data_IF_860381722037
#
_entry.id   IF_860381722037
#
_cell.length_a   1.000
_cell.length_b   1.000
_cell.length_c   1.000
_cell.angle_alpha   90.00
_cell.angle_beta   90.00
_cell.angle_gamma   90.00
#
_symmetry.space_group_name_H-M   'P 1'
#
loop_
_entity.id
_entity.type
_entity.pdbx_description
1 polymer ?
#
# COMPACT_ATOMS: atom_id res chain seq x y z
N UNK A 1 -18.33 -12.82 -23.27
CA UNK A 1 -17.91 -11.42 -22.40
C UNK A 1 -17.54 -10.46 -22.99
N UNK A 2 -16.83 -9.27 -23.24
CA UNK A 2 -15.85 -8.74 -23.69
C UNK A 2 -15.52 -8.54 -22.33
N UNK A 3 -14.06 -8.14 -22.87
CA UNK A 3 -12.63 -7.79 -22.28
C UNK A 3 -12.56 -6.58 -21.71
N UNK A 4 -12.78 -6.33 -20.22
CA UNK A 4 -13.00 -4.75 -19.83
C UNK A 4 -11.48 -3.54 -20.30
N UNK A 5 -11.95 -2.93 -21.22
CA UNK A 5 -10.52 -1.85 -21.74
C UNK A 5 -10.49 -1.12 -20.14
N UNK A 6 -9.34 -0.95 -19.88
CA UNK A 6 -9.31 0.33 -18.18
C UNK A 6 -8.43 1.47 -18.90
N UNK A 7 -8.53 2.52 -18.94
CA UNK A 7 -7.95 3.85 -18.83
C UNK A 7 -7.15 3.76 -17.63
N UNK A 8 -5.91 3.66 -17.48
CA UNK A 8 -4.81 3.86 -16.38
C UNK A 8 -4.41 5.33 -16.54
N UNK A 9 -4.15 6.29 -14.96
CA UNK A 9 -3.97 7.43 -14.56
C UNK A 9 -2.82 7.09 -13.62
N UNK A 10 -1.67 7.33 -13.82
CA UNK A 10 -0.71 6.69 -12.67
C UNK A 10 0.40 7.87 -11.88
N UNK A 11 -0.38 8.44 -11.15
CA UNK A 11 -0.18 9.43 -10.05
C UNK A 11 1.32 9.02 -9.12
N UNK A 12 2.45 9.40 -9.26
CA UNK A 12 3.62 8.63 -8.91
C UNK A 12 4.10 7.70 -10.13
N UNK A 13 5.14 7.80 -10.40
CA UNK A 13 5.75 6.96 -11.33
C UNK A 13 7.13 6.52 -10.77
N UNK A 14 7.33 5.88 -9.77
CA UNK A 14 8.81 5.72 -8.83
C UNK A 14 8.65 3.98 -8.93
N UNK A 15 9.71 3.67 -8.10
CA UNK A 15 9.95 2.27 -8.19
C UNK A 15 8.18 1.11 -8.38
N UNK A 16 7.35 2.01 -7.20
CA UNK A 16 5.99 0.70 -7.72
C UNK A 16 5.91 1.22 -9.02
N UNK A 17 5.20 2.29 -9.36
CA UNK A 17 4.36 2.18 -10.54
C UNK A 17 5.47 2.03 -11.94
N UNK A 18 6.45 2.09 -12.51
CA UNK A 18 7.88 1.53 -12.91
C UNK A 18 7.21 -0.32 -12.79
N UNK A 19 7.82 -0.61 -11.83
CA UNK A 19 7.49 -2.20 -11.70
C UNK A 19 5.98 -2.47 -11.99
N UNK A 20 5.40 -1.90 -11.58
CA UNK A 20 3.64 -2.36 -12.57
C UNK A 20 3.61 -2.13 -13.78
N UNK A 21 3.94 -1.43 -14.77
CA UNK A 21 3.68 -1.56 -16.06
C UNK A 21 4.98 -2.47 -16.56
N UNK A 22 5.73 -2.82 -15.54
CA UNK A 22 6.64 -4.18 -16.67
C UNK A 22 5.83 -5.49 -16.08
N UNK A 23 5.12 -5.45 -14.94
CA UNK A 23 4.67 -6.68 -14.37
C UNK A 23 3.30 -7.34 -15.01
N UNK A 24 2.76 -5.58 -15.90
CA UNK A 24 1.48 -6.38 -16.40
C UNK A 24 1.97 -6.36 -17.89
N UNK A 25 2.81 -5.89 -18.52
CA UNK A 25 3.60 -7.13 -19.67
C UNK A 25 4.04 -8.14 -20.09
N UNK A 26 4.64 -8.25 -18.70
CA UNK A 26 4.92 -9.60 -18.22
C UNK A 26 4.04 -10.83 -17.72
N UNK A 27 2.63 -10.62 -17.69
CA UNK A 27 1.63 -11.00 -17.46
C UNK A 27 0.60 -10.82 -18.37
N UNK A 28 0.47 -10.27 -19.33
CA UNK A 28 -0.95 -9.34 -20.08
C UNK A 28 -1.49 -10.69 -20.09
N UNK A 29 -0.96 -11.85 -20.81
CA UNK A 29 -1.90 -13.20 -21.24
C UNK A 29 -2.66 -14.10 -20.16
N UNK A 30 -1.87 -13.22 -18.84
CA UNK A 30 -2.80 -14.06 -17.48
C UNK A 30 -4.33 -13.01 -16.87
N UNK A 31 -4.11 -11.59 -17.61
CA UNK A 31 -4.97 -10.45 -17.23
C UNK A 31 -6.56 -10.95 -17.53
N UNK A 32 -7.39 -10.61 -16.79
CA UNK A 32 -9.17 -10.58 -17.18
C UNK A 32 -9.71 -9.17 -17.95
N UNK A 33 -8.42 -8.30 -17.90
CA UNK A 33 -8.61 -6.57 -18.33
C UNK A 33 -7.70 -6.46 -19.30
N UNK A 34 -8.12 -5.64 -20.61
CA UNK A 34 -7.23 -4.92 -21.43
C UNK A 34 -6.70 -3.88 -20.78
N UNK A 35 -5.70 -2.80 -21.12
CA UNK A 35 -5.72 -1.71 -20.54
C UNK A 35 -4.19 -0.75 -20.95
N UNK A 36 -4.54 0.29 -20.85
CA UNK A 36 -3.79 1.81 -21.26
C UNK A 36 -3.13 2.53 -20.42
N UNK A 37 -2.31 2.99 -20.41
CA UNK A 37 -1.80 4.04 -19.61
C UNK A 37 -2.02 5.38 -20.33
N UNK A 38 -3.13 6.07 -19.86
CA UNK A 38 -3.07 7.27 -20.66
C UNK A 38 -2.43 8.94 -20.03
N UNK A 39 -1.95 8.66 -19.10
CA UNK A 39 -1.76 9.66 -18.17
C UNK A 39 -0.69 9.71 -17.35
N UNK A 40 0.83 10.19 -16.88
CA UNK A 40 1.45 10.17 -15.99
C UNK A 40 1.79 11.54 -15.23
N UNK A 41 1.74 11.22 -13.92
CA UNK A 41 2.48 12.26 -13.19
C UNK A 41 3.51 11.76 -12.12
N UNK A 42 4.45 13.16 -12.13
CA UNK A 42 5.48 12.67 -11.19
C UNK A 42 5.93 13.99 -10.51
N UNK A 43 6.60 14.12 -9.50
CA UNK A 43 6.75 15.17 -8.24
C UNK A 43 8.06 15.69 -9.06
N UNK A 44 9.04 15.03 -9.92
CA UNK A 44 9.67 15.61 -10.29
C UNK A 44 10.69 15.43 -11.83
N UNK A 45 9.76 14.78 -12.27
CA UNK A 45 9.53 13.79 -13.70
C UNK A 45 8.56 14.86 -14.85
N UNK A 46 8.06 15.45 -14.18
CA UNK A 46 7.34 16.16 -15.29
C UNK A 46 5.62 15.03 -15.16
N UNK A 47 4.75 15.32 -16.54
CA UNK A 47 3.84 15.31 -16.46
C UNK A 47 3.64 14.90 -18.27
N UNK A 48 2.75 13.80 -18.10
CA UNK A 48 2.33 13.41 -19.66
C UNK A 48 1.19 12.99 -19.55
N UNK A 49 -0.13 13.83 -20.59
CA UNK A 49 -1.50 13.45 -21.01
C UNK A 49 -1.27 12.51 -22.60
N UNK A 50 -1.97 11.74 -22.66
CA UNK A 50 -2.02 11.31 -24.39
C UNK A 50 -3.29 10.02 -23.61
N UNK A 51 -4.68 9.99 -24.23
CA UNK A 51 -5.66 10.03 -24.63
C UNK A 51 -5.30 8.13 -24.95
N UNK A 52 -4.96 8.45 -26.05
CA UNK A 52 -4.73 7.24 -27.16
C UNK A 52 -3.94 6.23 -26.47
N UNK A 53 -2.62 6.56 -25.06
CA UNK A 53 -2.00 5.75 -24.95
C UNK A 53 -0.32 6.47 -24.54
N UNK A 54 0.14 6.50 -23.47
CA UNK A 54 1.65 6.84 -23.14
C UNK A 54 2.29 5.67 -23.27
N UNK A 55 3.55 5.82 -24.06
CA UNK A 55 4.60 4.79 -24.38
C UNK A 55 5.35 4.42 -23.07
N UNK A 56 4.73 3.72 -22.30
CA UNK A 56 5.17 3.47 -20.49
C UNK A 56 6.46 2.86 -20.68
N UNK A 57 7.09 2.11 -21.84
CA UNK A 57 7.89 1.56 -21.97
C UNK A 57 9.01 3.04 -21.99
N UNK A 58 9.29 3.99 -22.92
CA UNK A 58 10.04 5.12 -23.07
C UNK A 58 9.70 6.25 -21.98
N UNK A 59 8.57 6.19 -21.03
CA UNK A 59 8.24 6.94 -19.97
C UNK A 59 9.49 5.85 -19.19
N UNK A 60 9.07 4.98 -18.69
CA UNK A 60 10.36 4.52 -17.78
C UNK A 60 11.57 4.78 -18.06
N UNK A 61 12.39 4.51 -19.34
CA UNK A 61 13.20 4.91 -19.35
C UNK A 61 13.44 6.37 -19.45
N UNK A 62 12.59 6.89 -19.56
CA UNK A 62 13.33 8.59 -19.48
C UNK A 62 13.09 8.99 -17.97
N UNK A 63 12.64 8.37 -16.86
CA UNK A 63 12.52 8.55 -15.68
C UNK A 63 13.87 7.68 -14.83
N UNK A 64 14.20 6.86 -15.66
CA UNK A 64 15.54 6.33 -14.95
C UNK A 64 16.85 6.51 -15.35
N UNK A 65 16.43 7.69 -15.83
CA UNK A 65 17.94 8.18 -16.91
C UNK A 65 17.82 9.68 -16.42
N UNK A 66 16.54 10.06 -15.24
CA UNK A 66 16.45 11.55 -14.84
C UNK A 66 15.65 12.57 -15.56
N UNK A 67 15.41 11.76 -16.57
CA UNK A 67 15.11 12.98 -17.23
C UNK A 67 13.10 13.11 -17.45
N UNK A 68 12.85 14.64 -18.08
CA UNK A 68 11.30 14.81 -17.97
C UNK A 68 10.57 14.06 -18.84
N UNK A 69 9.45 13.64 -18.54
CA UNK A 69 8.35 13.28 -19.21
C UNK A 69 7.53 13.94 -20.24
N UNK A 70 7.94 15.35 -19.88
CA UNK A 70 7.45 16.62 -21.16
C UNK A 70 8.19 15.93 -22.38
N UNK A 71 9.30 14.90 -22.61
CA UNK A 71 9.70 14.78 -23.96
C UNK A 71 8.95 13.86 -25.04
N UNK A 72 7.82 13.50 -23.62
CA UNK A 72 6.52 12.53 -25.03
C UNK A 72 5.55 13.66 -25.09
N UNK A 73 5.47 14.47 -24.98
CA UNK A 73 4.75 15.82 -25.80
C UNK A 73 5.29 16.67 -26.51
N UNK A 74 4.39 16.79 -27.41
CA UNK A 74 4.65 18.23 -28.74
C UNK A 74 5.20 19.45 -27.52
N UNK A 75 3.75 19.51 -26.73
CA UNK A 75 3.60 20.86 -26.06
C UNK A 75 3.56 20.53 -24.40
N UNK A 76 5.03 20.37 -23.91
CA UNK A 76 4.65 20.01 -22.62
C UNK A 76 4.28 21.29 -21.83
N UNK A 77 3.66 20.82 -20.84
CA UNK A 77 3.15 21.76 -19.97
C UNK A 77 3.34 21.35 -18.43
N UNK A 78 3.63 22.26 -17.02
CA UNK A 78 3.69 22.39 -15.89
C UNK A 78 2.14 21.95 -15.47
N UNK A 79 1.91 20.59 -14.97
CA UNK A 79 1.06 20.15 -14.53
C UNK A 79 1.47 19.42 -12.67
N UNK A 80 0.24 20.00 -12.36
CA UNK A 80 0.38 18.88 -10.73
C UNK A 80 -0.21 17.46 -11.02
N UNK A 81 -0.50 16.49 -9.98
CA UNK A 81 -1.25 15.29 -10.51
C UNK A 81 -2.51 15.67 -10.00
N UNK A 82 -3.19 16.89 -9.64
CA UNK A 82 -4.87 16.90 -9.51
C UNK A 82 -4.69 17.05 -11.47
N UNK A 83 -4.08 18.21 -12.09
CA UNK A 83 -4.67 18.39 -13.41
C UNK A 83 -4.28 17.86 -14.08
N UNK A 84 -3.26 16.82 -13.60
CA UNK A 84 -3.83 15.40 -14.89
C UNK A 84 -4.48 14.56 -14.60
N UNK A 85 -5.04 14.64 -13.38
CA UNK A 85 -6.37 13.00 -13.21
C UNK A 85 -7.30 14.19 -13.44
N UNK A 86 -7.80 15.84 -13.41
CA UNK A 86 -9.07 16.32 -14.24
C UNK A 86 -8.75 16.62 -15.71
N UNK A 87 -7.67 16.59 -16.03
CA UNK A 87 -7.56 16.53 -17.60
C UNK A 87 -7.64 15.77 -18.58
N UNK A 88 -7.43 14.00 -17.61
CA UNK A 88 -7.35 12.61 -17.81
C UNK A 88 -8.96 12.88 -18.34
N UNK A 89 -9.78 12.91 -16.99
CA UNK A 89 -10.86 12.55 -17.27
C UNK A 89 -12.18 13.69 -17.89
N UNK A 90 -11.37 14.56 -18.38
CA UNK A 90 -12.50 15.62 -19.41
C UNK A 90 -11.81 15.37 -20.59
N UNK A 91 -11.05 14.60 -21.10
CA UNK A 91 -10.22 14.19 -22.52
C UNK A 91 -10.61 12.82 -22.33
N UNK A 92 -11.63 11.99 -21.87
CA UNK A 92 -11.70 10.60 -21.41
C UNK A 92 -13.17 10.84 -20.50
N UNK A 93 -14.31 11.71 -20.95
CA UNK A 93 -15.39 11.63 -20.31
C UNK A 93 -16.10 10.42 -20.18
N UNK A 94 -16.34 9.42 -21.38
CA UNK A 94 -16.74 8.45 -21.38
C UNK A 94 -16.66 7.52 -20.62
N UNK A 95 -15.48 7.35 -20.64
CA UNK A 95 -14.55 5.84 -19.81
C UNK A 95 -14.55 6.11 -18.66
N UNK A 96 -14.57 7.55 -18.18
CA UNK A 96 -15.21 8.04 -16.72
C UNK A 96 -16.10 7.58 -16.15
N UNK A 97 -17.35 7.95 -17.22
CA UNK A 97 -18.47 7.37 -17.11
C UNK A 97 -19.28 6.16 -16.68
N UNK A 98 -18.23 5.51 -17.73
CA UNK A 98 -18.78 4.06 -17.77
C UNK A 98 -17.64 2.75 -16.60
N UNK A 99 -16.76 4.10 -15.84
CA UNK A 99 -16.29 3.59 -15.15
C UNK A 99 -15.07 2.65 -15.41
N UNK A 100 -14.33 2.91 -16.68
CA UNK A 100 -13.36 2.53 -17.00
C UNK A 100 -12.04 3.27 -16.97
N UNK A 101 -12.35 4.51 -16.31
CA UNK A 101 -11.33 4.87 -15.97
C UNK A 101 -10.71 5.02 -14.41
N UNK A 102 -9.20 4.42 -14.55
CA UNK A 102 -8.46 4.54 -13.05
C UNK A 102 -7.74 5.23 -12.86
N UNK A 103 -7.55 5.94 -11.47
CA UNK A 103 -6.38 6.56 -11.15
C UNK A 103 -5.76 5.43 -10.21
N UNK A 104 -4.13 5.57 -10.57
CA UNK A 104 -3.18 4.31 -9.73
C UNK A 104 -2.48 5.78 -9.12
N UNK A 105 -2.47 5.68 -7.46
CA UNK A 105 -1.95 6.57 -6.92
C UNK A 105 -0.58 5.58 -6.08
N UNK A 106 0.32 6.26 -6.28
CA UNK A 106 1.69 5.45 -5.56
C UNK A 106 2.31 6.17 -5.16
N UNK A 107 2.11 7.78 -4.84
CA UNK A 107 3.45 8.64 -4.00
C UNK A 107 3.53 8.14 -2.70
N UNK A 108 4.84 8.74 -2.40
CA UNK A 108 5.30 8.74 -1.17
C UNK A 108 4.12 9.27 0.24
N UNK A 109 4.70 8.33 1.20
CA UNK A 109 4.01 8.13 2.19
C UNK A 109 3.95 9.71 2.90
N UNK A 110 3.25 11.07 2.89
CA UNK A 110 3.49 11.49 4.42
C UNK A 110 2.54 10.96 5.52
N UNK A 111 3.85 11.28 6.89
CA UNK A 111 3.22 10.62 7.81
C UNK A 111 2.36 12.29 8.58
N UNK A 112 2.64 12.83 8.71
CA UNK A 112 2.34 14.09 9.35
C UNK A 112 0.45 14.21 9.17
N UNK A 113 0.07 14.19 7.74
CA UNK A 113 -1.81 14.15 7.22
C UNK A 113 -2.06 13.83 6.55
N UNK A 114 -0.93 12.74 5.79
CA UNK A 114 -1.14 11.79 4.09
C UNK A 114 -1.45 12.25 2.96
N UNK A 115 -0.94 13.62 2.85
CA UNK A 115 -0.88 14.75 1.82
C UNK A 115 0.42 14.26 0.24
N UNK A 116 0.06 14.57 -0.81
CA UNK A 116 -0.49 14.76 -1.45
C UNK A 116 -1.84 13.52 -1.78
N UNK A 117 -1.32 11.96 -0.95
CA UNK A 117 -2.32 11.09 -1.97
C UNK A 117 -4.12 11.31 -1.62
N UNK A 118 -3.88 11.92 -0.06
CA UNK A 118 -5.71 12.06 0.08
C UNK A 118 -6.20 13.14 -1.10
N UNK A 119 -5.47 14.25 -1.66
CA UNK A 119 -5.84 15.40 -2.27
C UNK A 119 -5.78 14.42 -3.96
N UNK A 120 -5.15 13.65 -4.38
CA UNK A 120 -5.21 13.07 -5.64
C UNK A 120 -6.27 11.70 -5.29
N UNK A 121 -6.75 11.25 -4.64
CA UNK A 121 -7.81 10.05 -4.40
C UNK A 121 -9.14 11.04 -4.54
N UNK A 122 -9.35 11.91 -3.63
CA UNK A 122 -10.72 12.88 -3.43
C UNK A 122 -10.50 13.54 -4.82
N UNK A 123 -9.62 13.94 -5.21
CA UNK A 123 -9.90 14.37 -7.05
C UNK A 123 -10.20 13.57 -8.41
N UNK A 124 -9.49 12.02 -7.95
CA UNK A 124 -9.96 11.43 -8.93
C UNK A 124 -11.44 10.88 -8.92
N UNK A 125 -11.66 10.43 -7.90
CA UNK A 125 -13.15 10.01 -7.10
C UNK A 125 -14.50 11.42 -7.46
N UNK A 126 -14.11 12.40 -7.37
CA UNK A 126 -14.92 13.81 -7.94
C UNK A 126 -14.87 13.85 -9.55
N UNK A 127 -13.69 13.34 -10.21
CA UNK A 127 -13.88 13.29 -11.50
C UNK A 127 -14.06 11.68 -12.07
N UNK A 128 -15.10 10.88 -10.98
CA UNK A 128 -15.62 9.82 -11.13
C UNK A 128 -14.74 8.63 -12.07
N UNK A 129 -13.76 8.46 -11.57
CA UNK A 129 -12.41 7.84 -11.89
C UNK A 129 -13.08 6.71 -10.19
N UNK A 130 -12.49 4.80 -11.04
CA UNK A 130 -12.10 4.41 -9.50
C UNK A 130 -11.00 4.92 -9.29
N UNK A 131 -10.30 4.36 -8.11
CA UNK A 131 -9.12 4.75 -7.42
C UNK A 131 -8.54 3.41 -6.73
N UNK A 132 -7.32 2.97 -7.35
CA UNK A 132 -6.49 2.00 -6.76
C UNK A 132 -4.96 2.79 -6.01
N UNK A 133 -4.60 2.37 -4.58
CA UNK A 133 -3.29 3.00 -4.14
C UNK A 133 -2.87 1.72 -3.16
N UNK A 134 -1.06 2.28 -3.45
CA UNK A 134 -0.64 1.71 -2.34
C UNK A 134 -0.13 2.63 -1.44
N UNK A 135 -0.47 3.49 -1.16
CA UNK A 135 -0.12 4.50 -0.01
C UNK A 135 -0.95 4.54 1.03
N UNK A 136 -0.40 4.12 2.00
CA UNK A 136 -1.15 4.03 3.59
C UNK A 136 -1.63 5.63 3.72
N UNK A 137 -1.38 6.49 3.89
CA UNK A 137 -1.77 7.72 3.81
C UNK A 137 -3.68 7.95 3.64
N UNK A 138 -3.90 7.74 2.62
CA UNK A 138 -5.50 7.80 2.37
C UNK A 138 -6.23 6.77 3.35
N UNK A 139 -6.03 5.70 3.37
CA UNK A 139 -6.70 4.94 4.59
C UNK A 139 -6.54 5.41 5.80
N UNK A 140 -5.16 5.86 5.87
CA UNK A 140 -5.11 5.83 7.96
C UNK A 140 -5.42 6.95 8.07
N UNK A 141 -5.46 8.19 7.17
CA UNK A 141 -6.07 9.58 7.72
C UNK A 141 -7.40 9.82 7.50
N UNK A 142 -8.04 9.45 6.09
CA UNK A 142 -9.04 10.12 5.76
C UNK A 142 -10.07 8.54 5.16
N UNK A 143 -9.57 7.62 5.32
CA UNK A 143 -10.41 6.40 5.05
C UNK A 143 -11.88 6.68 4.91
N UNK A 144 -12.67 7.08 5.88
CA UNK A 144 -14.41 7.07 5.98
C UNK A 144 -14.68 7.89 5.04
N UNK A 145 -14.46 9.38 4.51
CA UNK A 145 -14.38 10.39 3.67
C UNK A 145 -14.07 9.71 2.88
N UNK A 146 -13.07 9.19 2.46
CA UNK A 146 -12.89 8.81 0.88
C UNK A 146 -14.16 7.73 0.59
N UNK A 147 -13.73 6.80 0.81
CA UNK A 147 -15.31 5.44 1.18
C UNK A 147 -15.96 6.15 1.08
N UNK A 148 -17.06 6.60 1.71
CA UNK A 148 -18.10 7.43 1.27
C UNK A 148 -18.44 8.44 0.05
N UNK A 149 -17.18 8.93 -0.10
CA UNK A 149 -17.30 10.14 -1.90
C UNK A 149 -17.15 8.89 -2.75
N UNK A 150 -16.37 7.68 -2.30
CA UNK A 150 -16.48 7.02 -3.65
C UNK A 150 -17.79 6.15 -3.18
N UNK A 151 -18.38 5.92 -2.56
CA UNK A 151 -19.93 5.04 -2.69
C UNK A 151 -21.04 6.39 -3.33
N UNK A 152 -21.14 7.21 -2.92
CA UNK A 152 -21.58 8.70 -3.25
C UNK A 152 -21.83 8.40 -4.92
N UNK A 153 -20.07 7.99 -5.03
CA UNK A 153 -20.38 8.63 -7.03
C UNK A 153 -20.18 7.00 -7.83
N UNK A 154 -20.69 6.16 -7.05
CA UNK A 154 -20.31 4.45 -7.27
C UNK A 154 -18.90 4.15 -8.21
N UNK A 155 -18.12 4.44 -7.29
CA UNK A 155 -16.77 4.29 -7.76
C UNK A 155 -16.12 3.33 -6.83
N UNK A 156 -15.12 2.71 -6.79
CA UNK A 156 -14.21 2.05 -5.87
C UNK A 156 -12.88 2.75 -5.58
N UNK A 157 -12.56 2.57 -4.40
CA UNK A 157 -11.23 3.31 -3.70
C UNK A 157 -10.67 2.04 -3.12
N UNK A 158 -9.68 1.21 -3.48
CA UNK A 158 -9.46 0.02 -3.23
C UNK A 158 -7.43 0.57 -3.10
N UNK A 159 -7.00 -0.22 -2.05
CA UNK A 159 -5.58 0.10 -1.60
C UNK A 159 -5.10 -1.58 -0.82
N UNK A 160 -5.28 -2.82 -1.48
CA UNK A 160 -4.56 -4.05 -1.04
C UNK A 160 -3.31 -3.86 -0.86
N UNK A 161 -2.17 -3.08 -1.10
CA UNK A 161 -0.94 -2.99 -1.24
C UNK A 161 -0.60 -1.72 -0.09
N UNK A 162 -1.21 -1.23 0.83
CA UNK A 162 -1.09 -0.61 1.47
C UNK A 162 -0.45 -0.76 3.13
N UNK A 163 -0.70 -2.04 3.21
CA UNK A 163 -0.91 -2.75 4.79
C UNK A 163 0.36 -3.60 4.17
N UNK A 164 0.90 -4.99 3.50
CA UNK A 164 1.34 -6.16 3.27
C UNK A 164 1.59 -6.54 1.73
N UNK A 165 1.92 -5.51 1.15
CA UNK A 165 2.61 -5.84 -0.04
C UNK A 165 0.96 -6.35 -1.12
N UNK A 166 1.49 -7.13 -1.86
CA UNK A 166 0.67 -7.70 -2.51
C UNK A 166 -0.47 -8.76 -1.85
N UNK A 167 -0.37 -9.10 -0.67
CA UNK A 167 -0.74 -10.31 0.22
C UNK A 167 -2.24 -9.98 0.57
N UNK A 168 -3.33 -10.78 0.38
CA UNK A 168 -4.96 -9.91 0.16
C UNK A 168 -4.83 -9.90 1.66
N UNK A 169 -5.24 -8.78 2.30
CA UNK A 169 -5.62 -8.70 3.80
C UNK A 169 -7.22 -8.00 3.48
N UNK A 170 -7.20 -6.71 2.84
CA UNK A 170 -8.18 -6.02 3.11
C UNK A 170 -9.52 -6.84 1.54
N UNK A 171 -8.70 -7.23 0.84
CA UNK A 171 -9.63 -8.07 -0.33
C UNK A 171 -10.05 -9.60 0.40
N UNK A 172 -9.31 -10.04 1.34
CA UNK A 172 -10.18 -11.13 2.25
C UNK A 172 -10.77 -11.18 2.74
N UNK A 173 -10.62 -10.47 3.59
CA UNK A 173 -12.19 -10.02 4.77
C UNK A 173 -13.42 -9.64 3.80
N UNK A 174 -13.13 -8.33 2.86
CA UNK A 174 -14.27 -8.19 2.49
C UNK A 174 -14.91 -8.93 1.78
N UNK A 175 -14.11 -9.91 1.19
CA UNK A 175 -15.04 -10.93 -0.16
C UNK A 175 -14.90 -12.18 0.17
N UNK A 176 -13.91 -12.59 1.26
CA UNK A 176 -14.28 -14.09 1.95
C UNK A 176 -14.72 -14.30 3.67
N UNK A 177 -15.03 -13.11 4.40
CA UNK A 177 -15.63 -13.14 5.90
C UNK A 177 -16.93 -12.28 5.83
N UNK A 178 -17.75 -12.73 5.46
CA UNK A 178 -19.40 -12.12 5.36
C UNK A 178 -19.22 -12.23 7.14
N UNK A 179 -19.96 -10.81 7.22
CA UNK A 179 -20.55 -10.73 8.43
C UNK A 179 -19.64 -10.92 9.64
N UNK A 180 -18.25 -11.84 9.69
CA UNK A 180 -17.61 -11.70 10.60
C UNK A 180 -17.38 -10.35 11.02
N UNK A 181 -16.90 -9.89 12.37
CA UNK A 181 -16.47 -8.63 12.97
C UNK A 181 -14.64 -9.01 13.14
N UNK A 182 -13.85 -8.14 13.19
CA UNK A 182 -12.63 -8.33 13.78
C UNK A 182 -12.65 -7.12 15.02
N UNK A 183 -12.16 -8.08 15.67
CA UNK A 183 -12.14 -7.52 17.00
C UNK A 183 -10.89 -7.25 17.69
N UNK A 184 -9.76 -7.56 16.90
CA UNK A 184 -8.57 -7.12 16.82
C UNK A 184 -7.89 -7.85 15.81
N UNK A 185 -6.43 -7.44 16.25
CA UNK A 185 -4.99 -7.87 15.13
C UNK A 185 -3.85 -7.86 16.39
N UNK A 186 -3.21 -8.47 15.61
CA UNK A 186 -1.44 -8.64 16.06
C UNK A 186 -0.31 -8.87 15.04
N UNK A 187 0.19 -8.25 14.73
CA UNK A 187 1.52 -9.00 13.79
C UNK A 187 2.99 -8.20 13.75
N UNK A 188 3.70 -8.56 12.71
CA UNK A 188 5.16 -7.84 12.74
C UNK A 188 4.77 -7.57 11.24
N UNK A 189 4.62 -6.19 10.70
CA UNK A 189 4.21 -5.65 9.28
C UNK A 189 4.91 -4.64 8.81
N UNK A 190 6.42 -4.48 9.33
CA UNK A 190 7.90 -3.59 8.63
C UNK A 190 8.30 -4.56 8.86
N UNK A 191 8.94 -4.71 7.11
CA UNK A 191 9.66 -5.44 6.94
C UNK A 191 11.11 -4.88 6.97
N UNK A 192 11.77 -4.00 7.14
CA UNK A 192 12.65 -3.19 7.33
C UNK A 192 13.12 -3.51 9.07
N UNK A 193 12.07 -3.05 9.95
CA UNK A 193 12.40 -3.27 10.98
C UNK A 193 12.70 -4.67 11.85
N UNK A 194 11.88 -5.81 11.18
CA UNK A 194 12.41 -7.29 11.47
C UNK A 194 13.45 -7.52 11.00
N UNK A 195 13.79 -7.31 9.78
CA UNK A 195 14.94 -7.47 9.26
C UNK A 195 16.68 -6.84 10.07
N UNK A 196 16.19 -5.81 10.95
CA UNK A 196 17.26 -5.20 11.59
C UNK A 196 16.90 -5.88 12.61
N UNK A 197 16.13 -6.28 13.32
CA UNK A 197 16.36 -7.44 14.64
C UNK A 197 16.31 -8.18 14.48
N UNK A 198 16.15 -8.93 13.29
CA UNK A 198 16.79 -10.84 12.91
C UNK A 198 18.19 -10.28 12.88
N UNK A 199 19.03 -9.34 12.46
CA UNK A 199 20.40 -9.01 11.87
C UNK A 199 21.02 -9.00 13.45
N UNK A 200 20.44 -7.82 14.06
CA UNK A 200 21.24 -7.44 15.34
C UNK A 200 20.96 -9.03 16.41
N UNK A 201 19.87 -9.90 16.62
CA UNK A 201 20.09 -11.68 16.79
C UNK A 201 21.37 -12.11 16.76
N UNK A 202 21.70 -12.34 15.43
CA UNK A 202 22.69 -12.78 14.52
C UNK A 202 23.83 -12.16 15.13
N UNK A 203 23.84 -10.78 15.51
CA UNK A 203 25.45 -10.36 16.21
C UNK A 203 25.57 -8.81 15.40
N UNK A 204 24.92 -9.37 14.17
CA UNK A 204 25.50 -7.98 12.96
C UNK A 204 25.22 -6.06 13.82
N UNK A 205 25.81 -5.70 13.62
CA UNK A 205 26.03 -3.97 14.10
C UNK A 205 24.49 -3.61 13.20
N UNK A 206 24.10 -2.79 14.39
CA UNK A 206 22.47 -1.69 13.57
C UNK A 206 22.87 -1.20 12.46
N UNK A 207 24.01 0.00 12.28
CA UNK A 207 24.08 0.60 11.09
C UNK A 207 24.52 -0.38 9.65
N UNK A 208 25.31 -1.56 9.86
CA UNK A 208 25.65 -2.56 8.89
C UNK A 208 23.70 -3.27 8.41
N UNK A 209 22.83 -3.60 9.12
CA UNK A 209 22.12 -4.35 8.69
C UNK A 209 21.31 -3.07 8.11
N UNK A 210 20.75 -1.73 8.68
CA UNK A 210 20.50 -0.52 7.91
C UNK A 210 21.25 -0.43 6.43
N UNK A 211 22.28 -0.66 6.05
CA UNK A 211 22.94 -0.67 4.80
C UNK A 211 22.71 -1.56 4.51
N UNK A 212 22.72 -2.60 4.90
CA UNK A 212 22.13 -4.09 3.97
C UNK A 212 20.52 -3.82 3.31
N UNK A 213 19.72 -3.43 3.85
CA UNK A 213 18.80 -2.95 3.55
C UNK A 213 17.96 -2.08 2.95
N UNK A 214 19.04 -0.79 2.85
CA UNK A 214 19.47 -0.12 1.45
C UNK A 214 20.07 -0.62 0.37
N UNK A 215 21.35 -1.02 0.53
CA UNK A 215 21.91 -2.28 -0.65
C UNK A 215 20.78 -3.19 -0.95
N UNK A 216 20.11 -3.47 -0.52
CA UNK A 216 18.96 -4.33 -1.40
C UNK A 216 17.59 -3.36 -2.11
N UNK A 217 17.73 -2.27 -1.59
CA UNK A 217 16.71 -1.41 -2.47
C UNK A 217 15.40 -1.38 -1.15
N UNK A 218 15.44 -2.01 0.03
CA UNK A 218 13.99 -2.32 0.45
C UNK A 218 14.06 -1.15 0.98
N UNK A 219 15.10 -0.95 2.12
CA UNK A 219 14.55 0.50 3.30
C UNK A 219 15.33 1.64 2.26
N UNK A 220 14.66 3.04 2.33
CA UNK A 220 15.13 4.12 1.89
C UNK A 220 16.29 4.94 2.11
N UNK A 221 16.45 6.06 1.39
CA UNK A 221 17.60 6.40 2.20
C UNK A 221 17.47 6.93 3.51
N UNK A 222 16.28 7.56 4.45
CA UNK A 222 16.56 7.79 5.19
C UNK A 222 15.06 6.98 6.20
N UNK A 223 15.82 5.69 6.40
CA UNK A 223 14.95 4.71 7.06
C UNK A 223 14.13 4.83 8.49
N UNK A 224 14.23 6.49 9.18
CA UNK A 224 13.37 6.60 10.16
C UNK A 224 12.28 6.39 10.38
N UNK A 225 11.54 6.88 9.74
CA UNK A 225 10.04 6.12 9.60
C UNK A 225 9.77 4.28 10.01
N UNK A 226 10.75 3.66 9.17
CA UNK A 226 10.46 2.33 9.62
C UNK A 226 11.28 1.97 11.02
N UNK A 227 12.45 2.54 11.39
CA UNK A 227 12.85 2.50 12.63
C UNK A 227 12.35 3.15 13.99
N UNK A 228 11.11 4.10 13.90
CA UNK A 228 10.77 4.92 14.75
C UNK A 228 8.76 4.45 14.67
N UNK A 229 8.69 3.44 14.10
CA UNK A 229 7.78 2.27 14.01
C UNK A 229 6.92 3.98 13.29
N UNK A 230 7.12 4.42 12.68
CA UNK A 230 5.70 5.48 12.20
C UNK A 230 5.24 4.55 10.78
N UNK A 231 6.05 4.19 9.64
CA UNK A 231 5.09 3.02 8.95
C UNK A 231 4.65 1.97 9.41
N UNK A 232 4.83 1.16 10.43
CA UNK A 232 3.73 0.13 10.95
C UNK A 232 2.63 1.14 11.82
N UNK A 233 3.29 1.97 12.39
CA UNK A 233 1.65 3.08 12.69
C UNK A 233 0.73 3.52 11.74
N UNK A 234 1.25 3.99 10.79
CA UNK A 234 0.08 4.49 9.61
C UNK A 234 -0.74 3.10 9.02
N UNK A 235 0.50 2.00 9.27
CA UNK A 235 -0.49 0.48 8.75
C UNK A 235 -1.25 0.08 9.30
N UNK A 236 -1.02 0.22 11.11
CA UNK A 236 -1.95 0.00 12.33
C UNK A 236 -3.11 0.73 11.87
N UNK A 237 -3.29 2.31 11.85
CA UNK A 237 -4.26 3.19 11.59
C UNK A 237 -5.05 2.81 10.69
N UNK A 238 -4.76 2.19 9.14
CA UNK A 238 -5.54 2.16 8.37
C UNK A 238 -5.99 0.89 8.12
N UNK A 239 -5.37 -0.57 8.87
CA UNK A 239 -5.92 -1.35 9.54
C UNK A 239 -7.32 -1.31 10.61
N UNK A 240 -7.10 -0.39 11.36
CA UNK A 240 -8.18 -0.32 12.53
C UNK A 240 -9.35 0.52 11.91
N UNK A 241 -9.10 1.33 11.02
CA UNK A 241 -10.14 2.07 10.26
C UNK A 241 -10.80 1.14 9.24
N UNK A 242 -10.17 0.23 8.53
CA UNK A 242 -10.95 -0.52 7.73
C UNK A 242 -11.42 -1.42 8.23
N UNK A 243 -10.71 -2.31 8.92
CA UNK A 243 -11.37 -3.42 9.31
C UNK A 243 -12.20 -3.86 10.65
N UNK A 244 -11.48 -2.36 11.20
CA UNK A 244 -12.30 -2.52 13.00
C UNK A 244 -13.60 -1.35 13.08
N UNK A 245 -13.77 -0.48 11.72
CA UNK A 245 -15.02 0.46 11.82
C UNK A 245 -13.93 1.69 12.98
N UNK A 246 -12.95 1.77 12.74
CA UNK A 246 -12.38 3.03 13.65
C UNK A 246 -12.08 4.09 13.19
N UNK A 247 -11.93 5.18 13.68
CA UNK A 247 -11.43 6.42 13.29
C UNK A 247 -10.23 7.51 13.92
N UNK A 248 -8.53 6.49 13.40
CA UNK A 248 -7.82 7.11 13.80
C UNK A 248 -6.94 7.14 13.11
N UNK A 249 -5.77 8.13 13.59
CA UNK A 249 -4.83 8.30 12.59
C UNK A 249 -3.45 7.80 12.95
N UNK A 250 -2.03 8.10 12.29
CA UNK A 250 -0.99 7.33 13.10
C UNK A 250 -0.77 7.59 14.22
N UNK A 251 -0.99 9.08 14.18
CA UNK A 251 -0.43 9.75 15.75
C UNK A 251 -1.63 9.42 16.76
N UNK A 252 -2.39 8.74 16.94
CA UNK A 252 -3.16 8.34 18.08
C UNK A 252 -2.80 6.63 18.09
N UNK A 253 -1.68 5.81 17.55
CA UNK A 253 -1.00 4.53 17.87
C UNK A 253 -0.48 4.88 18.82
N UNK A 254 -0.41 4.37 20.19
CA UNK A 254 0.81 4.45 21.41
C UNK A 254 2.26 3.48 20.71
N UNK A 255 3.18 4.54 20.18
CA UNK A 255 4.27 3.90 19.50
C UNK A 255 5.39 4.05 20.31
N UNK A 256 6.24 2.99 20.03
CA UNK A 256 7.67 2.63 20.71
C UNK A 256 8.43 1.85 19.41
N UNK A 257 9.45 2.35 18.91
CA UNK A 257 10.12 2.57 17.51
C UNK A 257 11.58 1.58 18.37
N UNK A 258 12.42 0.92 17.65
CA UNK A 258 13.82 -0.53 17.69
C UNK A 258 14.90 -0.05 17.78
N UNK A 259 14.87 1.98 17.78
CA UNK A 259 15.94 2.84 17.71
C UNK A 259 17.03 2.34 19.19
N UNK A 260 16.02 2.43 20.48
CA UNK A 260 16.92 1.62 21.51
C UNK A 260 16.99 0.85 21.89
N UNK A 261 16.91 -0.50 20.65
CA UNK A 261 16.76 -2.04 20.93
C UNK A 261 18.08 -2.10 20.78
N UNK A 262 19.00 -2.91 21.92
CA UNK A 262 20.15 -3.17 21.97
C UNK A 262 20.42 -4.72 21.63
N UNK A 263 21.67 -4.62 21.30
CA UNK A 263 21.71 -6.23 20.87
C UNK A 263 22.29 -7.22 22.49
N UNK A 264 22.18 -6.57 23.37
CA UNK A 264 22.23 -7.08 24.65
C UNK A 264 20.72 -7.30 25.24
N UNK A 265 19.90 -6.53 24.79
CA UNK A 265 18.49 -6.91 25.09
C UNK A 265 17.76 -7.86 24.57
N UNK A 266 18.58 -8.13 23.07
CA UNK A 266 18.09 -9.47 22.17
C UNK A 266 18.52 -10.56 22.67
N UNK A 267 20.32 -10.83 23.24
CA UNK A 267 20.94 -11.94 23.83
C UNK A 267 20.18 -12.40 24.66
N UNK A 268 19.60 -11.79 25.63
CA UNK A 268 19.23 -11.65 27.07
C UNK A 268 17.67 -12.02 26.50
N UNK A 269 16.60 -11.83 26.02
CA UNK A 269 15.82 -12.17 25.92
C UNK A 269 15.89 -14.00 24.91
N UNK A 270 17.04 -13.77 23.96
CA UNK A 270 16.93 -14.84 23.30
C UNK A 270 17.79 -16.47 24.33
N UNK A 271 18.41 -16.01 25.37
CA UNK A 271 18.73 -16.79 26.81
C UNK A 271 17.94 -17.14 27.67
N UNK A 272 16.68 -16.71 27.26
CA UNK A 272 15.09 -17.01 27.97
C UNK A 272 14.03 -17.79 27.28
N UNK A 273 14.77 -17.90 26.04
CA UNK A 273 13.79 -18.60 24.88
C UNK A 273 12.99 -17.91 24.17
N UNK A 274 13.25 -16.05 24.05
CA UNK A 274 12.21 -15.46 23.80
C UNK A 274 13.21 -14.95 21.99
N UNK A 275 11.99 -13.84 21.85
CA UNK A 275 12.36 -13.21 20.67
C UNK A 275 11.93 -11.39 21.09
N UNK A 276 12.81 -10.59 20.37
CA UNK A 276 12.15 -9.44 20.49
C UNK A 276 11.95 -8.94 18.80
N UNK A 277 10.29 -8.60 18.88
CA UNK A 277 9.53 -8.31 17.81
C UNK A 277 9.19 -6.74 17.70
N UNK A 278 9.02 -5.83 16.98
CA UNK A 278 8.13 -4.73 16.54
C UNK A 278 6.80 -5.18 16.51
N UNK A 279 6.05 -5.44 17.01
CA UNK A 279 4.70 -5.62 17.11
C UNK A 279 3.62 -4.36 16.87
N UNK A 280 2.71 -4.84 15.73
CA UNK A 280 1.69 -4.13 15.51
C UNK A 280 0.72 -4.74 16.27
N UNK A 281 -0.53 -4.28 17.43
CA UNK A 281 -1.65 -4.45 17.20
C UNK A 281 -2.82 -3.59 17.80
N UNK A 282 -3.84 -3.93 17.56
CA UNK A 282 -5.06 -2.95 17.82
C UNK A 282 -6.64 -4.30 18.66
N UNK A 283 -6.89 -3.74 19.69
CA UNK A 283 -8.26 -4.45 20.21
C UNK A 283 -8.85 -3.53 20.49
N UNK A 284 -10.44 -4.13 20.24
CA UNK A 284 -11.85 -3.73 20.68
C UNK A 284 -12.13 -4.14 21.86
N UNK A 285 -12.06 -3.19 23.33
CA UNK A 285 -12.66 -2.99 24.83
C UNK A 285 -13.39 -2.28 25.12
N UNK A 286 -14.75 -2.45 25.71
CA UNK A 286 -15.71 -2.16 26.25
C UNK A 286 -16.29 -1.01 25.26
N UNK A 287 -15.80 -1.32 23.60
CA UNK A 287 -16.24 -0.36 22.48
C UNK A 287 -15.45 0.40 22.34
N UNK A 288 -14.18 0.60 22.94
CA UNK A 288 -12.94 1.48 22.76
C UNK A 288 -11.97 0.64 21.89
N UNK A 289 -11.41 1.25 20.95
CA UNK A 289 -10.23 0.49 20.40
C UNK A 289 -8.81 1.33 20.35
N UNK A 290 -8.03 0.60 21.11
CA UNK A 290 -6.48 0.18 21.59
C UNK A 290 -5.58 0.27 20.23
N UNK A 291 -4.62 1.15 20.06
CA UNK A 291 -3.49 0.66 18.56
C UNK A 291 -2.11 1.05 19.33
N UNK A 292 -1.34 0.05 19.42
CA UNK A 292 -0.10 0.41 19.31
C UNK A 292 1.23 -0.55 18.74
N UNK A 293 2.39 -0.02 18.59
CA UNK A 293 3.59 -0.50 17.60
C UNK A 293 4.49 -0.63 18.97
N UNK A 294 5.09 -1.41 19.00
CA UNK A 294 5.83 -1.60 20.38
C UNK A 294 7.17 -2.60 20.27
N UNK A 295 8.07 -2.65 20.44
CA UNK A 295 9.05 -3.93 20.79
C UNK A 295 8.23 -4.69 21.67
N UNK A 296 7.74 -6.09 21.49
CA UNK A 296 7.58 -6.85 22.39
C UNK A 296 8.53 -7.98 22.50
N UNK A 297 8.76 -8.56 23.55
CA UNK A 297 9.35 -10.03 24.52
C UNK A 297 8.77 -11.32 23.79
N UNK A 298 8.55 -11.53 22.95
CA UNK A 298 7.65 -12.88 22.54
C UNK A 298 8.40 -14.33 22.89
N UNK A 299 7.39 -15.09 23.62
CA UNK A 299 7.75 -16.77 23.74
C UNK A 299 7.84 -17.30 22.21
N UNK A 300 8.70 -18.21 22.18
CA UNK A 300 9.14 -19.28 21.63
C UNK A 300 8.03 -19.76 20.79
N UNK A 301 6.86 -20.34 21.02
CA UNK A 301 5.80 -20.68 20.78
C UNK A 301 4.77 -19.46 20.08
N UNK A 302 5.24 -18.36 20.54
CA UNK A 302 4.42 -17.64 19.63
C UNK A 302 5.08 -17.66 18.15
N UNK A 303 3.72 -17.51 16.95
CA UNK A 303 4.18 -17.07 15.94
C UNK A 303 4.97 -15.90 15.62
N UNK A 304 4.48 -15.11 16.14
CA UNK A 304 5.22 -13.61 15.49
C UNK A 304 6.95 -13.56 15.70
N UNK A 305 7.07 -14.72 16.85
CA UNK A 305 8.74 -14.64 17.48
C UNK A 305 9.43 -15.44 16.56
N UNK A 306 9.11 -16.21 15.31
CA UNK A 306 9.40 -17.15 14.14
C UNK A 306 9.86 -16.65 13.34
N UNK A 307 9.13 -15.48 12.93
CA UNK A 307 9.54 -14.88 11.94
C UNK A 307 11.22 -13.90 11.70
N UNK A 308 11.49 -14.31 10.86
CA UNK A 308 12.93 -13.68 10.36
C UNK A 308 13.12 -12.51 8.98
N UNK A 309 14.27 -12.00 9.17
CA UNK A 309 14.56 -11.08 8.02
C UNK A 309 12.88 -10.26 7.69
N UNK A 310 12.87 -10.74 6.12
CA UNK A 310 12.12 -9.87 5.35
C UNK A 310 10.53 -10.54 5.65
N UNK A 311 10.20 -11.26 6.78
CA UNK A 311 9.16 -12.07 6.81
C UNK A 311 8.05 -11.70 7.65
N UNK A 312 6.49 -10.76 7.14
CA UNK A 312 5.87 -10.57 7.85
C UNK A 312 4.50 -11.29 8.07
N UNK A 313 3.44 -10.82 9.12
CA UNK A 313 3.03 -11.87 9.59
C UNK A 313 1.69 -10.69 9.96
N UNK A 314 0.34 -10.98 10.12
CA UNK A 314 -0.83 -10.61 10.37
C UNK A 314 -2.10 -11.40 11.06
N UNK A 315 -2.15 -11.35 12.06
CA UNK A 315 -3.25 -12.22 12.67
C UNK A 315 -4.35 -11.40 13.66
N UNK A 316 -5.53 -12.06 12.70
CA UNK A 316 -6.87 -11.09 13.05
C UNK A 316 -7.57 -12.01 13.92
N UNK A 317 -8.55 -11.68 14.66
CA UNK A 317 -8.94 -11.68 16.11
C UNK A 317 -10.30 -11.74 15.94
N UNK A 318 -11.34 -12.73 15.70
CA UNK A 318 -12.36 -12.70 14.97
C UNK A 318 -13.60 -13.31 15.76
N UNK A 319 -14.73 -12.96 16.01
CA UNK A 319 -15.44 -13.42 16.60
C UNK A 319 -16.30 -14.74 16.29
N UNK A 320 -16.16 -14.90 15.26
CA UNK A 320 -16.61 -15.87 14.41
C UNK A 320 -15.80 -17.11 14.31
N UNK A 321 -14.63 -16.89 14.12
CA UNK A 321 -13.49 -17.78 13.44
C UNK A 321 -12.09 -18.00 13.91
N UNK A 322 -12.29 -17.46 15.51
CA UNK A 322 -11.39 -17.33 16.40
C UNK A 322 -9.81 -16.69 15.49
N UNK A 323 -8.94 -16.02 16.00
CA UNK A 323 -7.64 -16.13 14.95
C UNK A 323 -7.37 -16.54 13.36
N UNK A 324 -6.93 -16.20 12.74
CA UNK A 324 -6.96 -15.90 11.28
C UNK A 324 -5.50 -15.29 11.33
N UNK A 325 -4.38 -16.12 10.72
CA UNK A 325 -3.49 -15.82 10.32
C UNK A 325 -3.03 -15.49 8.89
N UNK A 326 -2.43 -14.58 8.68
CA UNK A 326 -1.83 -14.16 7.16
C UNK A 326 -0.27 -14.08 7.30
N UNK A 327 0.48 -14.57 6.34
CA UNK A 327 2.03 -14.98 6.49
C UNK A 327 2.39 -14.48 5.08
N UNK A 328 3.32 -13.54 5.36
CA UNK A 328 4.51 -13.02 4.27
C UNK A 328 5.89 -13.45 4.18
N UNK A 329 6.32 -14.75 3.62
CA UNK A 329 7.97 -14.88 3.52
C UNK A 329 8.55 -14.41 2.84
N UNK A 330 8.37 -13.58 2.07
CA UNK A 330 8.79 -12.67 1.14
C UNK A 330 8.30 -11.10 0.62
N UNK A 331 9.37 -10.10 1.35
CA UNK A 331 8.67 -8.65 0.94
C UNK A 331 9.20 -8.54 -0.42
N UNK A 332 8.40 -8.43 -1.64
CA UNK A 332 9.00 -7.53 -2.95
C UNK A 332 8.46 -6.35 -3.53
N UNK A 333 9.01 -5.56 -4.33
CA UNK A 333 8.39 -5.27 -5.15
C UNK A 333 7.53 -5.43 -6.25
N UNK A 334 7.90 -6.11 -6.51
CA UNK A 334 6.59 -7.03 -7.47
C UNK A 334 5.99 -7.16 -7.10
N UNK A 335 5.44 -7.38 -5.24
CA UNK A 335 4.63 -7.92 -5.09
C UNK A 335 3.64 -6.85 -4.34
N UNK A 336 4.34 -5.64 -4.06
CA UNK A 336 3.81 -4.32 -4.26
C UNK A 336 2.87 -3.90 -5.53
N UNK A 337 3.89 -3.81 -6.61
CA UNK A 337 2.74 -4.05 -7.99
C UNK A 337 2.30 -4.89 -8.58
N UNK A 338 1.77 -6.16 -7.75
CA UNK A 338 0.54 -6.98 -7.65
C UNK A 338 -0.12 -6.82 -7.11
N UNK A 339 -0.38 -5.98 -6.13
CA UNK A 339 -1.12 -5.49 -5.54
C UNK A 339 -2.38 -4.80 -6.11
N UNK A 340 -2.11 -3.50 -7.17
CA UNK A 340 -2.59 -2.86 -7.96
C UNK A 340 -3.04 -4.23 -8.91
N UNK A 341 -2.69 -4.75 -9.48
CA UNK A 341 -3.45 -6.13 -10.27
C UNK A 341 -4.41 -6.42 -9.83
N UNK A 342 -4.52 -7.02 -8.85
CA UNK A 342 -4.97 -7.49 -7.46
C UNK A 342 -6.44 -6.42 -7.50
N UNK A 343 -6.49 -5.75 -7.13
CA UNK A 343 -7.31 -4.32 -7.27
C UNK A 343 -8.01 -3.93 -8.42
N UNK A 344 -7.28 -3.89 -9.83
CA UNK A 344 -7.79 -3.82 -11.16
C UNK A 344 -8.51 -4.72 -11.73
N UNK A 345 -7.93 -5.98 -11.13
CA UNK A 345 -8.74 -6.94 -11.25
C UNK A 345 -9.86 -7.36 -10.88
N UNK A 346 -10.34 -6.66 -9.41
CA UNK A 346 -11.46 -6.46 -8.63
C UNK A 346 -12.09 -5.26 -9.60
N UNK A 347 -12.17 -4.21 -10.25
CA UNK A 347 -12.72 -3.52 -11.06
C UNK A 347 -13.24 -3.84 -12.15
N UNK A 348 -12.29 -4.94 -12.78
CA UNK A 348 -12.98 -5.58 -13.90
C UNK A 348 -13.89 -6.36 -13.80
N UNK A 349 -14.10 -7.07 -12.83
CA UNK A 349 -14.92 -8.50 -12.62
C UNK A 349 -16.41 -7.36 -12.21
N UNK A 350 -16.36 -6.34 -11.53
CA UNK A 350 -17.13 -5.67 -11.14
C UNK A 350 -18.12 -4.88 -12.62
N UNK A 351 -16.90 -4.44 -13.40
CA UNK A 351 -17.86 -3.73 -14.42
C UNK A 351 -18.21 -5.09 -15.46
N UNK A 352 -17.89 -6.24 -15.34
CA UNK A 352 -18.56 -7.45 -16.44
C UNK A 352 -20.16 -7.65 -15.83
N UNK A 353 -20.22 -7.78 -14.08
CA UNK A 353 -21.48 -7.72 -13.76
C UNK A 353 -22.00 -6.56 -13.68
N UNK A 354 -21.74 -5.48 -14.45
CA UNK A 354 -22.57 -4.12 -14.74
C UNK A 354 -22.93 -4.42 -16.21
N UNK A 355 -22.40 -5.16 -17.30
CA UNK A 355 -22.43 -5.35 -18.16
C UNK A 355 -23.29 -6.55 -18.60
N UNK A 356 -23.46 -7.30 -17.81
CA UNK A 356 -24.63 -8.58 -17.55
C UNK A 356 -26.00 -8.32 -16.98
N UNK A 357 -26.31 -7.33 -16.31
CA UNK A 357 -27.51 -6.63 -15.90
C UNK A 357 -27.94 -6.04 -17.11
#
# INVERSE_FOLDING_TARGET
>A
MTTPDLALVLVGFGHVGRRFVHLLNEIGERLDFDWRVVAIATRHHGSVVDPEGVDVARAAALVEASHSLDRLEAEPRERSGIDVIRQSAQALADEAAEGRLVCLESTVLDIDGGEPAISHVRAALEAQMHVVTVNKGPAAFAYHELESLAEAVDRVFFFEGAVMDGIPVFNLVRETMPAVRIDGFRGVINTTSNFILSALERGQPFDQAVREMQARGIAEADPSLDIEGWDAAAKTAALVNVLMAGAITPHHVARTGIGDVRAADLADAMARGRRIRLVASAARQGGVITARVEPEMLAARDPLANLEDTENALYLITDLLGEVGIVQREGTLTQTAYALVTDLSRISLRLREWDAR
#
